data_IF_579254706602
#
_entry.id   IF_579254706602
#
_cell.length_a   1.000
_cell.length_b   1.000
_cell.length_c   1.000
_cell.angle_alpha   90.00
_cell.angle_beta   90.00
_cell.angle_gamma   90.00
#
_symmetry.space_group_name_H-M   'P 1'
#
loop_
_entity.id
_entity.type
_entity.pdbx_description
1 polymer ?
#
# COMPACT_ATOMS: atom_id res chain seq x y z
N UNK A 1 -31.79 63.16 7.35
CA UNK A 1 -31.77 63.36 6.28
C UNK A 1 -30.85 63.41 4.87
N UNK A 2 -30.69 63.14 4.12
CA UNK A 2 -29.60 62.89 3.24
C UNK A 2 -28.00 63.13 3.61
N UNK A 3 -27.25 61.98 2.81
CA UNK A 3 -26.99 61.38 1.92
C UNK A 3 -26.29 62.55 0.95
N UNK A 4 -24.80 62.18 0.13
CA UNK A 4 -24.31 62.49 -0.69
C UNK A 4 -22.69 63.12 -0.16
N UNK A 5 -21.71 62.53 -0.71
CA UNK A 5 -21.05 61.70 -2.05
C UNK A 5 -19.63 62.66 -1.99
N UNK A 6 -18.67 61.33 -2.67
CA UNK A 6 -17.81 61.32 -3.09
C UNK A 6 -16.30 62.57 -3.48
N UNK A 7 -15.23 62.32 -3.49
CA UNK A 7 -14.14 61.67 -3.88
C UNK A 7 -12.67 62.04 -3.56
N UNK A 8 -12.17 61.08 -3.74
CA UNK A 8 -10.64 61.51 -4.06
C UNK A 8 -9.42 60.84 -3.07
N UNK A 9 -8.52 59.33 -3.91
CA UNK A 9 -8.35 59.34 -4.62
C UNK A 9 -6.46 59.31 -4.52
N UNK A 10 -5.59 58.86 -3.26
CA UNK A 10 -4.40 58.67 -3.66
C UNK A 10 -3.79 57.41 -3.39
N UNK A 11 -4.10 56.57 -4.13
CA UNK A 11 -2.75 55.36 -4.32
C UNK A 11 -1.52 55.34 -3.80
N UNK A 12 -1.25 54.33 -3.46
CA UNK A 12 0.26 53.85 -3.72
C UNK A 12 1.61 54.05 -2.49
N UNK A 13 2.09 52.87 -2.70
CA UNK A 13 3.58 52.78 -1.83
C UNK A 13 3.83 52.34 -0.32
N UNK A 14 3.11 51.02 0.01
CA UNK A 14 4.31 50.61 0.93
C UNK A 14 3.79 49.04 1.07
N UNK A 15 4.40 48.21 0.29
CA UNK A 15 4.37 47.09 0.97
C UNK A 15 5.35 46.12 -0.55
N UNK A 16 6.66 45.86 -0.42
CA UNK A 16 6.84 44.73 -1.25
C UNK A 16 8.21 44.15 -0.03
N UNK A 17 8.08 43.28 0.93
CA UNK A 17 9.07 42.58 2.02
C UNK A 17 8.57 41.37 2.45
N UNK A 18 7.02 40.59 1.87
CA UNK A 18 6.51 39.62 2.62
C UNK A 18 6.09 39.02 1.69
N UNK A 19 6.29 38.46 0.57
CA UNK A 19 5.86 37.61 -0.75
C UNK A 19 7.32 36.54 -0.99
N UNK A 20 8.58 36.85 -0.62
CA UNK A 20 9.61 36.06 -1.20
C UNK A 20 9.85 34.65 0.02
N UNK A 21 9.39 34.08 0.52
CA UNK A 21 9.72 32.72 1.46
C UNK A 21 8.83 31.36 1.36
N UNK A 22 7.73 31.64 0.22
CA UNK A 22 6.65 30.57 -0.28
C UNK A 22 7.57 29.44 -1.35
N UNK A 23 8.45 29.92 -1.68
CA UNK A 23 9.07 29.17 -2.88
C UNK A 23 10.28 28.18 -2.65
N UNK A 24 9.91 27.34 -1.45
CA UNK A 24 10.21 26.08 -1.55
C UNK A 24 9.58 24.98 -0.57
N UNK A 25 8.83 24.34 -1.52
CA UNK A 25 8.12 23.29 -0.76
C UNK A 25 6.96 22.35 -2.11
N UNK A 26 7.45 23.14 -3.39
CA UNK A 26 6.77 22.23 -4.46
C UNK A 26 7.08 21.60 -4.98
N UNK A 27 6.66 19.90 -4.43
CA UNK A 27 6.78 18.75 -4.47
C UNK A 27 6.45 18.35 -6.06
N UNK A 28 7.47 18.26 -6.76
CA UNK A 28 7.63 17.92 -8.20
C UNK A 28 6.19 17.11 -8.83
N UNK A 29 5.02 17.72 -9.57
CA UNK A 29 4.36 16.69 -9.59
C UNK A 29 4.93 15.82 -10.53
N UNK A 30 4.44 14.66 -10.99
CA UNK A 30 4.97 13.58 -11.88
C UNK A 30 4.82 13.77 -13.06
N UNK A 31 5.77 14.46 -13.82
CA UNK A 31 6.25 14.16 -15.52
C UNK A 31 4.82 13.75 -16.44
N UNK A 32 4.29 14.27 -16.98
CA UNK A 32 3.47 13.94 -17.50
C UNK A 32 4.10 12.58 -18.64
N UNK A 33 3.03 11.99 -18.61
CA UNK A 33 3.69 9.99 -19.13
C UNK A 33 4.13 10.84 -20.46
N UNK A 34 5.23 10.47 -21.05
CA UNK A 34 5.89 10.89 -21.86
C UNK A 34 5.03 9.99 -22.92
N UNK A 35 4.92 10.66 -23.99
CA UNK A 35 3.68 10.88 -25.23
C UNK A 35 3.78 9.82 -26.22
N UNK A 36 5.12 9.06 -25.96
CA UNK A 36 5.33 8.18 -26.75
C UNK A 36 5.92 6.63 -26.58
N UNK A 37 5.07 6.07 -25.48
CA UNK A 37 5.88 4.50 -25.17
C UNK A 37 4.81 3.89 -26.37
N UNK A 38 5.43 3.46 -27.87
CA UNK A 38 5.28 2.47 -28.62
C UNK A 38 5.62 1.11 -28.08
N UNK A 39 6.68 0.58 -27.50
CA UNK A 39 6.55 -1.03 -26.52
C UNK A 39 5.23 -1.35 -27.01
N UNK A 40 4.00 -1.48 -25.61
CA UNK A 40 2.76 -1.70 -24.89
C UNK A 40 2.41 -1.89 -26.90
N UNK A 41 2.05 -0.57 -27.34
CA UNK A 41 1.14 -0.19 -28.46
C UNK A 41 0.93 -0.68 -29.90
N UNK A 42 2.40 -1.30 -29.66
CA UNK A 42 2.73 -1.89 -31.15
C UNK A 42 2.55 -3.77 -30.30
N UNK A 43 2.83 -3.72 -29.34
CA UNK A 43 2.86 -5.26 -29.49
C UNK A 43 1.58 -5.61 -29.00
N UNK A 44 0.47 -4.69 -28.63
CA UNK A 44 -0.72 -5.38 -27.80
C UNK A 44 -1.41 -5.64 -29.64
N UNK A 45 -0.92 -4.69 -30.84
CA UNK A 45 -1.50 -4.99 -32.10
C UNK A 45 -1.17 -6.33 -32.86
N UNK A 46 -0.22 -7.27 -32.01
CA UNK A 46 0.37 -8.60 -32.92
C UNK A 46 -0.31 -9.63 -32.84
N UNK A 47 -0.70 -10.27 -33.94
CA UNK A 47 -1.08 -11.42 -33.96
C UNK A 47 -0.41 -12.71 -32.78
N UNK A 48 0.57 -12.49 -32.58
CA UNK A 48 1.40 -13.35 -31.85
C UNK A 48 0.97 -13.20 -30.16
N UNK A 49 -0.26 -13.96 -29.74
CA UNK A 49 -0.52 -14.28 -28.43
C UNK A 49 0.57 -14.49 -27.18
N UNK A 50 1.85 -14.58 -27.37
CA UNK A 50 3.01 -14.60 -26.83
C UNK A 50 3.82 -12.88 -26.47
N UNK A 51 3.64 -12.56 -27.45
CA UNK A 51 3.72 -11.10 -27.52
C UNK A 51 2.73 -9.95 -26.52
N UNK A 52 1.35 -10.82 -27.07
CA UNK A 52 0.34 -9.49 -26.94
C UNK A 52 0.14 -9.45 -25.72
N UNK A 53 0.11 -10.94 -24.89
CA UNK A 53 -0.55 -11.22 -23.38
C UNK A 53 0.19 -10.23 -22.26
N UNK A 54 1.27 -10.36 -22.17
CA UNK A 54 2.28 -9.73 -21.37
C UNK A 54 1.88 -8.11 -21.32
N UNK A 55 1.67 -7.74 -22.47
CA UNK A 55 1.10 -6.06 -22.81
C UNK A 55 -0.25 -6.00 -21.78
N UNK A 56 -1.18 -7.05 -21.78
CA UNK A 56 -2.39 -6.74 -21.12
C UNK A 56 -2.56 -6.79 -18.97
N UNK A 57 -1.13 -8.11 -19.08
CA UNK A 57 -0.95 -8.23 -17.89
C UNK A 57 0.07 -7.49 -17.20
N UNK A 58 1.02 -6.96 -17.62
CA UNK A 58 1.77 -5.94 -17.17
C UNK A 58 0.54 -4.19 -17.06
N UNK A 59 -0.14 -4.36 -18.13
CA UNK A 59 -0.89 -3.31 -17.58
C UNK A 59 -1.90 -3.41 -16.47
N UNK A 60 -1.97 -4.56 -15.90
CA UNK A 60 -3.17 -5.00 -14.42
C UNK A 60 -2.05 -4.82 -13.24
N UNK A 61 -0.58 -4.72 -13.76
CA UNK A 61 0.69 -4.82 -12.52
C UNK A 61 0.62 -3.73 -11.44
N UNK A 62 1.29 -3.37 -10.67
CA UNK A 62 1.58 -2.73 -9.73
C UNK A 62 2.48 -1.83 -10.45
N UNK A 63 3.42 -2.81 -11.32
CA UNK A 63 4.81 -1.08 -11.87
C UNK A 63 3.81 -0.55 -13.26
N UNK A 64 3.06 -1.04 -14.19
CA UNK A 64 2.17 -0.32 -14.65
C UNK A 64 1.70 0.97 -13.70
N UNK A 65 0.88 0.41 -13.18
CA UNK A 65 0.68 1.18 -11.62
C UNK A 65 1.13 2.98 -11.15
N UNK A 66 2.80 2.57 -11.24
CA UNK A 66 3.46 2.94 -10.80
C UNK A 66 4.76 3.81 -11.89
N UNK A 67 3.88 4.09 -12.99
CA UNK A 67 4.52 4.35 -14.11
C UNK A 67 5.40 4.22 -15.04
N UNK A 68 5.92 2.72 -14.37
CA UNK A 68 7.06 1.97 -15.21
C UNK A 68 6.77 1.65 -16.71
N UNK A 69 7.97 1.68 -17.44
CA UNK A 69 7.69 1.07 -18.93
C UNK A 69 8.33 -0.56 -18.95
N UNK A 70 7.61 -0.82 -19.89
CA UNK A 70 8.73 -2.03 -20.64
C UNK A 70 9.80 -2.33 -20.72
N UNK A 71 10.60 -1.08 -21.04
CA UNK A 71 11.80 -1.44 -21.24
C UNK A 71 12.94 -1.09 -20.21
N UNK A 72 12.28 -0.48 -18.84
CA UNK A 72 12.76 -0.58 -17.53
C UNK A 72 13.02 -2.34 -17.06
N UNK A 73 12.48 -3.17 -17.59
CA UNK A 73 12.83 -4.50 -17.65
C UNK A 73 13.77 -5.56 -18.89
N UNK A 74 12.97 -5.05 -20.29
CA UNK A 74 13.19 -5.29 -21.24
C UNK A 74 14.87 -4.66 -21.94
N UNK A 75 14.67 -3.13 -21.64
CA UNK A 75 15.61 -2.38 -22.41
C UNK A 75 14.84 -2.17 -23.21
N UNK A 76 15.41 -1.40 -24.32
CA UNK A 76 15.17 -0.82 -25.71
C UNK A 76 14.33 0.25 -25.41
N UNK A 77 14.18 1.18 -26.56
CA UNK A 77 13.15 2.99 -26.46
C UNK A 77 12.39 2.51 -27.17
N UNK A 78 11.12 3.05 -26.04
CA UNK A 78 9.61 3.14 -25.91
C UNK A 78 9.92 4.01 -26.90
N UNK A 79 10.39 5.15 -27.08
CA UNK A 79 10.08 6.79 -28.08
C UNK A 79 10.57 6.40 -29.50
N UNK A 80 10.74 4.48 -29.84
CA UNK A 80 10.63 4.19 -31.39
C UNK A 80 9.66 3.44 -31.88
N UNK A 81 9.07 3.66 -32.57
CA UNK A 81 8.06 2.72 -33.82
C UNK A 81 8.89 1.96 -34.79
N UNK A 82 9.87 1.73 -34.54
CA UNK A 82 10.05 0.92 -35.36
C UNK A 82 11.14 -0.20 -34.80
N UNK A 83 11.08 -1.84 -34.76
CA UNK A 83 11.57 -2.91 -34.52
C UNK A 83 13.11 -2.96 -34.26
N UNK A 84 13.33 -3.14 -35.18
CA UNK A 84 14.81 -2.79 -35.39
C UNK A 84 16.07 -2.16 -34.20
N UNK A 85 15.47 -0.85 -34.42
CA UNK A 85 16.07 0.21 -33.83
C UNK A 85 15.39 0.36 -32.45
N UNK A 86 14.45 0.34 -31.88
CA UNK A 86 14.07 -0.07 -30.53
C UNK A 86 14.47 -1.09 -29.70
N UNK A 87 14.99 -2.29 -30.59
CA UNK A 87 14.95 -3.33 -30.12
C UNK A 87 16.93 -3.62 -30.66
N UNK A 88 17.50 -2.55 -30.41
CA UNK A 88 18.58 -2.56 -30.96
C UNK A 88 19.57 -2.79 -29.84
N UNK A 89 20.91 -3.35 -29.98
CA UNK A 89 21.83 -3.33 -28.85
C UNK A 89 22.19 -1.82 -28.62
N UNK A 90 22.16 -0.90 -29.48
CA UNK A 90 22.45 0.25 -28.52
C UNK A 90 21.54 1.26 -27.79
N UNK A 91 20.29 0.53 -27.99
CA UNK A 91 19.28 0.90 -26.96
C UNK A 91 19.10 0.11 -25.56
N UNK A 92 20.07 -0.65 -25.49
CA UNK A 92 20.22 -1.57 -24.34
C UNK A 92 19.13 -2.60 -24.29
N UNK A 93 18.73 -3.32 -25.33
CA UNK A 93 17.29 -4.10 -25.47
C UNK A 93 18.04 -5.29 -24.72
N UNK A 94 18.07 -6.29 -23.54
CA UNK A 94 18.11 -7.37 -23.49
C UNK A 94 17.41 -8.50 -23.80
N UNK A 95 15.36 -8.07 -24.23
CA UNK A 95 14.54 -8.91 -24.07
C UNK A 95 14.33 -9.57 -22.66
N UNK A 96 13.66 -10.79 -22.67
CA UNK A 96 13.44 -11.56 -21.40
C UNK A 96 14.76 -11.75 -20.91
N UNK A 97 14.77 -11.49 -19.74
CA UNK A 97 15.90 -11.35 -18.80
C UNK A 97 16.28 -12.83 -18.21
N UNK A 98 17.13 -12.92 -18.17
CA UNK A 98 17.68 -14.44 -17.40
C UNK A 98 17.64 -15.13 -16.19
N UNK A 99 16.52 -16.20 -16.60
CA UNK A 99 16.36 -16.63 -15.16
C UNK A 99 17.45 -17.22 -13.96
N UNK A 100 18.57 -16.88 -14.37
CA UNK A 100 19.31 -17.28 -13.31
C UNK A 100 19.70 -16.08 -12.79
N UNK A 101 19.48 -14.99 -13.21
CA UNK A 101 19.72 -13.68 -12.09
C UNK A 101 18.50 -12.71 -12.46
N UNK A 102 17.52 -13.52 -12.36
CA UNK A 102 15.92 -12.61 -12.24
C UNK A 102 16.24 -12.43 -10.45
N UNK A 103 16.46 -12.78 -9.39
CA UNK A 103 16.36 -12.33 -8.17
C UNK A 103 17.67 -10.94 -8.00
N UNK A 104 18.44 -11.00 -8.24
CA UNK A 104 19.52 -9.94 -8.75
C UNK A 104 18.72 -8.95 -9.79
N UNK A 105 17.76 -9.03 -10.62
CA UNK A 105 17.60 -8.03 -11.76
C UNK A 105 16.23 -7.44 -10.73
N UNK A 106 15.48 -8.13 -10.07
CA UNK A 106 14.20 -7.73 -9.18
C UNK A 106 14.92 -7.03 -7.95
N UNK A 107 15.83 -7.13 -7.31
CA UNK A 107 16.42 -6.53 -6.27
C UNK A 107 17.55 -5.54 -6.68
N UNK A 108 17.71 -5.15 -7.87
CA UNK A 108 18.32 -3.79 -8.31
C UNK A 108 18.35 -2.84 -7.35
N UNK A 109 19.86 -1.49 -7.44
CA UNK A 109 19.72 -0.56 -7.06
C UNK A 109 18.15 0.11 -7.32
N UNK A 110 17.33 0.26 -5.96
CA UNK A 110 16.38 1.51 -6.77
C UNK A 110 15.18 0.67 -6.74
N UNK A 111 14.79 -0.80 -6.65
CA UNK A 111 13.87 -1.51 -7.04
C UNK A 111 13.85 -1.99 -5.47
N UNK A 112 14.20 -3.65 -5.62
CA UNK A 112 13.56 -4.29 -4.49
C UNK A 112 15.19 -4.91 -3.30
N UNK A 113 15.84 -3.74 -3.61
CA UNK A 113 16.65 -4.66 -2.63
C UNK A 113 17.21 -4.92 -1.07
N UNK A 114 16.47 -4.53 -1.01
CA UNK A 114 15.69 -5.04 0.85
C UNK A 114 15.51 -6.36 0.96
N UNK A 115 14.21 -6.91 -0.53
CA UNK A 115 13.47 -8.37 -0.57
C UNK A 115 15.03 -9.24 -0.92
N UNK A 116 15.84 -8.39 -1.73
CA UNK A 116 16.61 -9.50 -2.53
C UNK A 116 17.91 -9.84 -0.92
N UNK A 117 18.38 -9.11 -0.18
CA UNK A 117 19.18 -9.08 0.70
C UNK A 117 18.36 -10.08 1.56
N UNK A 118 17.15 -9.65 2.05
CA UNK A 118 16.59 -11.23 2.90
C UNK A 118 16.35 -12.67 2.12
N UNK A 119 16.06 -12.16 0.97
CA UNK A 119 15.61 -13.42 -0.19
C UNK A 119 17.35 -14.33 0.50
N UNK A 120 18.32 -13.99 -0.37
CA UNK A 120 19.79 -14.47 -0.11
C UNK A 120 20.86 -14.60 0.94
N UNK A 121 19.45 -15.01 1.95
CA UNK A 121 19.67 -15.43 3.81
C UNK A 121 19.04 -16.97 3.49
N UNK A 122 18.15 -17.24 2.67
CA UNK A 122 17.24 -18.42 2.60
C UNK A 122 17.97 -19.55 2.00
N UNK A 123 17.57 -20.65 2.12
CA UNK A 123 17.66 -22.00 1.23
C UNK A 123 17.48 -21.88 -0.26
N UNK A 124 16.16 -20.95 -0.47
CA UNK A 124 15.94 -20.63 -1.99
C UNK A 124 16.58 -20.02 -2.96
N UNK A 125 17.12 -18.93 -2.07
CA UNK A 125 18.51 -18.37 -3.12
C UNK A 125 19.57 -19.24 -3.54
N UNK A 126 19.92 -20.29 -2.77
CA UNK A 126 20.92 -21.54 -2.95
C UNK A 126 20.62 -22.63 -3.94
N UNK A 127 19.05 -22.89 -4.12
CA UNK A 127 17.90 -23.33 -4.94
C UNK A 127 18.36 -22.68 -6.49
N UNK A 128 17.83 -21.49 -6.29
CA UNK A 128 17.94 -20.47 -7.97
C UNK A 128 19.60 -21.08 -8.24
N UNK A 129 20.59 -20.25 -7.69
CA UNK A 129 22.09 -20.77 -8.30
C UNK A 129 21.85 -22.00 -9.32
N UNK A 130 21.40 -23.31 -8.46
CA UNK A 130 21.65 -24.44 -8.84
C UNK A 130 20.32 -24.82 -9.96
N UNK A 131 19.48 -24.23 -10.08
CA UNK A 131 17.72 -25.02 -10.54
C UNK A 131 17.42 -24.01 -11.17
N UNK A 132 17.56 -22.72 -10.84
CA UNK A 132 17.06 -21.20 -11.20
C UNK A 132 16.12 -20.91 -10.77
N UNK A 133 14.94 -21.85 -10.05
CA UNK A 133 13.95 -21.48 -9.04
C UNK A 133 14.05 -22.32 -7.56
N UNK A 134 13.02 -21.79 -6.84
CA UNK A 134 12.12 -20.68 -6.89
C UNK A 134 13.04 -19.14 -7.42
N UNK A 135 11.95 -18.60 -7.72
CA UNK A 135 13.08 -17.05 -8.02
C UNK A 135 11.74 -16.00 -7.47
N UNK A 136 11.84 -14.94 -7.55
CA UNK A 136 11.11 -13.83 -7.13
C UNK A 136 9.46 -14.03 -8.02
N UNK A 137 9.90 -14.67 -9.19
CA UNK A 137 8.66 -14.71 -10.17
C UNK A 137 8.15 -15.91 -10.01
N UNK A 138 8.49 -16.90 -9.57
CA UNK A 138 7.81 -17.91 -8.76
C UNK A 138 6.68 -17.43 -7.83
N UNK A 139 6.17 -16.75 -7.07
CA UNK A 139 5.71 -15.81 -6.05
C UNK A 139 4.73 -15.07 -7.13
N UNK A 140 5.79 -13.90 -6.66
CA UNK A 140 5.16 -12.67 -7.81
C UNK A 140 4.56 -12.23 -8.77
N UNK A 141 5.18 -13.83 -9.90
CA UNK A 141 4.61 -13.73 -11.32
C UNK A 141 6.06 -12.41 -12.16
N UNK A 142 5.46 -12.61 -13.33
CA UNK A 142 6.52 -12.12 -14.49
C UNK A 142 5.83 -10.60 -14.86
N UNK A 143 4.71 -10.61 -15.52
CA UNK A 143 4.00 -9.48 -16.16
C UNK A 143 3.32 -8.84 -15.58
N UNK A 144 2.52 -9.88 -14.74
CA UNK A 144 1.11 -9.16 -14.07
C UNK A 144 1.60 -9.08 -12.69
N UNK A 145 2.57 -8.40 -12.19
CA UNK A 145 3.33 -8.51 -11.08
C UNK A 145 1.82 -7.78 -10.21
N UNK A 146 1.44 -7.94 -9.05
CA UNK A 146 0.00 -7.83 -7.96
C UNK A 146 0.84 -7.25 -6.72
N UNK A 147 0.01 -6.24 -6.25
CA UNK A 147 0.55 -5.74 -4.97
C UNK A 147 0.47 -7.23 -3.75
N UNK A 148 1.80 -6.96 -3.07
CA UNK A 148 2.01 -8.05 -2.22
C UNK A 148 0.82 -8.37 -1.52
N UNK A 149 0.49 -9.66 -1.01
CA UNK A 149 -0.81 -9.94 -0.55
C UNK A 149 -0.46 -11.32 -0.33
N UNK A 150 -0.69 -12.00 0.89
CA UNK A 150 -1.22 -13.60 0.94
C UNK A 150 -1.51 -14.18 -0.46
N UNK A 151 -2.05 -14.20 -1.32
CA UNK A 151 -2.77 -14.39 -2.39
C UNK A 151 -1.74 -14.63 -3.14
N UNK A 152 -0.29 -13.89 -3.55
CA UNK A 152 0.99 -14.43 -4.29
C UNK A 152 1.14 -15.43 -4.16
N UNK A 153 1.26 -16.49 -2.66
CA UNK A 153 1.28 -17.25 -2.14
C UNK A 153 0.83 -18.54 -2.14
N UNK A 154 1.23 -19.22 -2.92
CA UNK A 154 -0.18 -20.45 -3.16
C UNK A 154 0.57 -21.72 -2.83
N UNK A 155 -0.13 -22.64 -2.63
CA UNK A 155 0.57 -23.87 -2.23
C UNK A 155 0.72 -25.22 -3.26
N UNK A 156 0.67 -24.62 -4.41
CA UNK A 156 0.71 -25.02 -6.08
C UNK A 156 1.88 -24.68 -6.12
N UNK A 157 2.37 -23.42 -5.65
CA UNK A 157 4.01 -22.66 -6.15
C UNK A 157 4.76 -23.75 -5.34
N UNK A 158 4.67 -23.75 -4.10
CA UNK A 158 5.35 -24.86 -3.17
C UNK A 158 5.24 -26.34 -3.60
N UNK A 159 4.24 -26.74 -3.63
CA UNK A 159 4.22 -28.07 -3.98
C UNK A 159 5.17 -28.48 -5.48
N UNK A 160 5.31 -27.66 -5.97
CA UNK A 160 6.36 -28.08 -7.10
C UNK A 160 7.55 -28.80 -7.05
N UNK A 161 7.83 -28.73 -5.20
CA UNK A 161 9.22 -28.49 -5.15
C UNK A 161 9.24 -29.65 -3.54
N UNK A 162 8.29 -29.06 -2.96
CA UNK A 162 7.37 -29.96 -1.43
C UNK A 162 6.54 -30.33 -1.44
N UNK A 163 6.70 -31.55 -0.22
CA UNK A 163 5.28 -31.89 -0.12
C UNK A 163 4.11 -31.15 -0.26
N UNK A 164 2.72 -31.72 -0.48
CA UNK A 164 1.44 -31.10 -1.11
C UNK A 164 0.87 -30.79 0.51
N UNK A 165 1.23 -31.34 1.74
CA UNK A 165 0.97 -31.33 3.15
C UNK A 165 1.63 -30.27 3.81
N UNK A 166 2.84 -30.03 3.73
CA UNK A 166 4.20 -29.50 4.62
C UNK A 166 3.60 -28.03 3.17
N UNK A 167 3.02 -28.09 1.89
CA UNK A 167 2.90 -26.59 1.14
C UNK A 167 1.64 -26.01 2.17
N UNK A 168 0.77 -27.24 1.96
CA UNK A 168 -0.75 -26.14 2.19
C UNK A 168 -0.75 -25.97 4.48
N UNK A 169 0.13 -26.76 4.92
CA UNK A 169 0.20 -26.43 6.13
C UNK A 169 1.15 -24.71 6.69
N UNK A 170 2.25 -25.22 5.91
CA UNK A 170 2.79 -23.42 5.74
C UNK A 170 2.06 -22.07 4.78
N UNK A 171 1.31 -22.57 4.27
CA UNK A 171 0.19 -21.44 3.71
C UNK A 171 -0.27 -20.74 4.55
N UNK A 172 -0.76 -22.14 5.41
CA UNK A 172 -2.04 -21.62 6.20
C UNK A 172 -2.00 -20.90 7.21
N UNK A 173 -0.04 -20.99 7.46
CA UNK A 173 0.20 -20.71 8.88
C UNK A 173 1.13 -18.97 8.58
N UNK A 174 1.20 -19.03 7.15
CA UNK A 174 1.33 -17.48 6.60
C UNK A 174 0.15 -16.24 6.69
N UNK A 175 -1.20 -17.54 6.41
CA UNK A 175 -2.20 -16.44 5.82
C UNK A 175 -3.00 -16.25 7.02
N UNK A 176 -2.89 -17.20 8.27
CA UNK A 176 -3.18 -16.75 9.53
C UNK A 176 -2.46 -15.88 10.26
N UNK A 177 -1.19 -15.36 10.32
CA UNK A 177 -0.44 -14.40 10.52
C UNK A 177 -0.54 -12.81 9.96
N UNK A 178 -1.38 -13.35 8.30
CA UNK A 178 -1.84 -11.99 7.36
C UNK A 178 -2.66 -11.52 8.50
N UNK A 179 -3.68 -13.00 8.37
CA UNK A 179 -4.92 -11.99 9.31
C UNK A 179 -5.06 -11.37 10.71
N UNK A 180 -4.17 -11.93 11.35
CA UNK A 180 -4.21 -11.40 12.60
C UNK A 180 -3.76 -10.13 12.47
N UNK A 181 -2.84 -9.47 11.43
CA UNK A 181 -2.10 -8.06 11.54
C UNK A 181 -3.20 -7.47 10.71
N UNK A 182 -3.78 -7.86 9.99
CA UNK A 182 -5.19 -7.56 9.25
C UNK A 182 -6.15 -6.95 9.88
N UNK A 183 -6.58 -7.81 11.00
CA UNK A 183 -7.55 -7.81 12.03
C UNK A 183 -7.22 -6.46 13.03
N UNK A 184 -5.84 -6.51 13.86
CA UNK A 184 -5.36 -5.66 14.10
C UNK A 184 -5.00 -4.10 13.40
N UNK A 185 -5.07 -3.85 12.43
CA UNK A 185 -4.86 -3.08 11.30
C UNK A 185 -6.31 -2.46 11.56
N UNK A 186 -7.61 -3.30 11.50
CA UNK A 186 -8.40 -2.35 11.52
C UNK A 186 -9.48 -1.72 12.65
N UNK A 187 -8.72 -2.72 13.79
CA UNK A 187 -9.06 -2.09 14.73
C UNK A 187 -8.16 -0.58 15.33
N UNK A 188 -6.90 -0.42 14.64
CA UNK A 188 -5.95 0.97 14.70
C UNK A 188 -6.63 1.50 13.68
N UNK A 189 -7.38 1.61 12.71
CA UNK A 189 -7.90 2.39 11.84
C UNK A 189 -9.15 2.82 12.60
N UNK A 190 -10.25 2.13 13.16
CA UNK A 190 -11.22 2.69 14.02
C UNK A 190 -10.63 3.48 14.87
N UNK A 191 -9.41 3.34 15.94
CA UNK A 191 -9.05 3.96 16.66
C UNK A 191 -8.49 4.85 16.92
N UNK A 192 -8.09 5.20 15.49
CA UNK A 192 -7.72 6.17 14.51
C UNK A 192 -8.59 7.49 14.11
N UNK A 193 -9.50 7.03 14.09
CA UNK A 193 -10.68 8.06 13.28
C UNK A 193 -11.79 8.46 14.58
N UNK A 194 -11.12 7.88 15.55
CA UNK A 194 -11.81 8.64 16.73
C UNK A 194 -11.03 9.33 17.61
N UNK A 195 -9.25 9.46 17.22
CA UNK A 195 -8.70 10.92 17.53
C UNK A 195 -8.21 9.85 18.55
N UNK A 196 -8.23 8.23 18.84
CA UNK A 196 -7.39 7.78 20.25
C UNK A 196 -5.93 7.56 19.40
N UNK A 197 -4.83 8.16 21.31
CA UNK A 197 -3.72 7.66 21.20
C UNK A 197 -3.53 6.28 20.80
N UNK A 198 -2.99 5.99 19.47
CA UNK A 198 -2.24 4.83 18.49
C UNK A 198 -1.06 4.91 18.09
N UNK A 199 -0.18 5.59 18.56
CA UNK A 199 1.29 6.20 18.00
C UNK A 199 2.21 4.89 18.19
N UNK A 200 2.29 4.23 19.45
CA UNK A 200 3.06 3.16 20.17
C UNK A 200 2.45 1.77 19.38
N UNK A 201 1.12 1.79 18.92
CA UNK A 201 0.42 0.39 18.59
C UNK A 201 0.71 0.68 17.61
N UNK A 202 0.87 2.08 16.58
CA UNK A 202 1.06 1.67 15.06
C UNK A 202 2.67 1.02 14.87
N UNK A 203 3.49 2.10 15.84
CA UNK A 203 4.78 1.66 16.24
C UNK A 203 5.16 -0.23 15.94
N UNK A 204 4.85 -0.73 16.91
CA UNK A 204 4.74 -2.40 17.38
C UNK A 204 4.26 -2.69 15.93
N UNK A 205 2.89 -2.30 15.38
CA UNK A 205 2.33 -3.11 14.55
C UNK A 205 3.24 -3.03 12.73
N UNK A 206 3.62 -1.91 12.95
CA UNK A 206 4.37 -2.08 11.63
C UNK A 206 6.23 -2.68 12.06
N UNK A 207 6.68 -2.57 13.26
CA UNK A 207 7.92 -3.50 13.02
C UNK A 207 7.03 -5.20 13.21
N UNK A 208 6.01 -5.47 13.60
CA UNK A 208 5.64 -6.89 13.24
C UNK A 208 5.46 -7.46 11.72
N UNK A 209 4.90 -6.08 10.57
CA UNK A 209 4.90 -6.57 9.82
C UNK A 209 6.40 -6.43 8.60
N UNK A 210 7.36 -5.57 9.51
CA UNK A 210 8.42 -6.01 8.82
C UNK A 210 9.14 -7.23 9.41
N UNK A 211 9.15 -7.94 10.61
CA UNK A 211 9.68 -9.27 10.84
C UNK A 211 8.63 -10.14 9.58
N UNK A 212 6.99 -10.11 9.79
CA UNK A 212 6.26 -10.71 8.69
C UNK A 212 7.20 -10.65 7.53
N UNK A 213 7.45 -9.41 6.73
CA UNK A 213 8.35 -9.82 5.52
C UNK A 213 9.66 -10.18 5.18
N UNK A 214 10.02 -10.02 6.41
CA UNK A 214 11.52 -11.14 6.41
C UNK A 214 11.03 -12.19 6.59
N UNK A 215 10.15 -12.95 7.30
CA UNK A 215 9.69 -14.11 7.63
C UNK A 215 9.18 -14.17 6.28
N UNK A 216 8.43 -14.39 5.26
CA UNK A 216 7.90 -14.76 4.14
C UNK A 216 9.19 -14.43 2.79
N UNK A 217 10.31 -13.88 2.90
CA UNK A 217 11.35 -13.78 1.94
C UNK A 217 12.50 -14.15 2.15
N UNK A 218 12.81 -14.79 3.78
CA UNK A 218 14.01 -15.45 4.22
C UNK A 218 13.34 -16.72 3.56
N UNK A 219 12.52 -17.66 3.77
CA UNK A 219 12.08 -18.95 4.26
C UNK A 219 12.81 -19.88 4.50
N UNK A 220 13.73 -19.89 6.00
CA UNK A 220 14.98 -20.54 6.77
C UNK A 220 13.75 -20.76 7.74
N UNK A 221 14.18 -22.53 7.51
CA UNK A 221 13.20 -23.37 8.85
C UNK A 221 13.34 -22.57 10.49
N UNK A 222 15.21 -22.64 10.47
CA UNK A 222 15.60 -21.46 11.79
C UNK A 222 15.13 -20.13 12.26
N UNK A 223 14.83 -19.59 11.38
CA UNK A 223 14.34 -18.34 11.28
C UNK A 223 12.67 -18.25 11.22
N UNK A 224 12.23 -19.09 10.74
CA UNK A 224 10.50 -19.21 10.66
C UNK A 224 10.46 -19.92 11.52
N UNK A 225 11.22 -20.69 12.79
CA UNK A 225 10.48 -21.16 14.12
C UNK A 225 10.78 -20.11 15.02
N UNK A 226 11.44 -19.15 15.06
CA UNK A 226 11.79 -18.59 15.61
C UNK A 226 11.24 -16.95 15.57
N UNK A 227 10.86 -16.22 14.74
CA UNK A 227 10.26 -15.21 13.87
C UNK A 227 8.57 -15.63 13.71
N UNK A 228 8.20 -16.51 13.58
CA UNK A 228 6.65 -17.24 14.11
C UNK A 228 6.16 -16.70 15.52
N UNK A 229 6.91 -17.43 16.64
CA UNK A 229 6.94 -17.55 18.27
C UNK A 229 6.14 -15.57 18.42
N UNK A 230 7.40 -14.91 17.92
CA UNK A 230 7.23 -13.87 17.92
C UNK A 230 6.33 -13.00 17.28
N UNK A 231 6.09 -13.33 16.41
CA UNK A 231 5.15 -12.67 15.72
C UNK A 231 3.72 -13.17 16.13
N UNK A 232 3.77 -14.24 16.72
CA UNK A 232 2.40 -15.26 17.52
C UNK A 232 2.20 -14.19 18.98
N UNK A 233 3.00 -13.90 19.23
CA UNK A 233 3.03 -13.40 21.00
C UNK A 233 2.82 -12.10 20.64
N UNK A 234 3.23 -11.03 19.73
CA UNK A 234 3.10 -9.82 19.26
C UNK A 234 1.78 -9.17 18.66
N UNK A 235 1.15 -10.18 17.93
CA UNK A 235 0.24 -10.47 17.56
C UNK A 235 -1.22 -10.51 18.64
N UNK A 236 -1.10 -11.90 18.97
CA UNK A 236 -1.66 -11.87 20.56
C UNK A 236 -2.33 -10.93 21.87
N UNK A 237 -0.70 -9.90 21.65
CA UNK A 237 -0.75 -8.31 22.52
C UNK A 237 -1.43 -7.40 21.86
N UNK A 238 -0.92 -7.54 21.05
CA UNK A 238 -1.67 -5.81 19.79
C UNK A 238 -3.35 -6.24 19.91
N UNK A 239 -3.33 -7.59 19.21
CA UNK A 239 -5.27 -7.38 19.62
C UNK A 239 -5.68 -7.02 20.48
N UNK A 240 -5.28 -8.04 21.82
CA UNK A 240 -5.96 -7.75 22.74
C UNK A 240 -6.20 -6.26 23.06
N UNK A 241 -4.72 -5.55 23.20
CA UNK A 241 -4.75 -4.00 23.55
C UNK A 241 -5.48 -3.22 22.91
N UNK A 242 -5.77 -3.46 21.56
CA UNK A 242 -6.61 -2.93 20.55
C UNK A 242 -8.08 -3.29 20.96
N UNK A 243 -8.14 -4.56 21.16
CA UNK A 243 -9.70 -4.96 21.43
C UNK A 243 -10.18 -3.91 22.37
N UNK A 244 -9.37 -4.22 24.00
CA UNK A 244 -9.67 -3.56 24.78
C UNK A 244 -9.72 -1.69 24.43
N UNK A 245 -8.87 -1.04 24.10
CA UNK A 245 -9.45 0.06 23.37
C UNK A 245 -10.82 0.19 22.82
N UNK A 246 -10.99 -0.31 21.15
CA UNK A 246 -12.33 0.03 20.98
C UNK A 246 -13.31 -0.76 22.04
N UNK A 247 -12.89 -1.50 22.85
CA UNK A 247 -14.64 -1.84 23.38
C UNK A 247 -14.33 -0.35 24.93
N UNK A 248 -13.63 0.01 25.12
CA UNK A 248 -13.72 1.22 25.73
C UNK A 248 -14.05 2.29 25.04
N UNK A 249 -13.92 2.83 23.86
CA UNK A 249 -13.99 3.74 23.45
C UNK A 249 -15.56 3.35 22.93
N UNK A 250 -15.84 2.38 22.18
CA UNK A 250 -17.38 1.92 22.21
C UNK A 250 -18.30 2.47 23.33
N UNK A 251 -17.90 1.88 24.19
CA UNK A 251 -18.40 2.12 25.79
C UNK A 251 -18.76 3.74 26.39
N UNK A 252 -17.64 4.54 25.95
CA UNK A 252 -17.78 6.23 26.21
C UNK A 252 -18.94 6.56 24.99
N UNK A 253 -18.60 6.00 24.00
CA UNK A 253 -19.89 6.72 22.65
C UNK A 253 -20.94 6.95 22.97
N UNK A 254 -21.77 5.29 23.18
CA UNK A 254 -22.80 5.14 24.34
C UNK A 254 -23.35 5.98 25.10
N UNK A 255 -22.45 5.80 26.01
CA UNK A 255 -22.60 6.67 27.12
C UNK A 255 -23.09 8.39 26.88
N UNK A 256 -21.93 8.93 25.93
CA UNK A 256 -21.95 10.21 25.33
C UNK A 256 -23.45 10.64 24.38
N UNK A 257 -23.78 9.20 23.80
CA UNK A 257 -25.12 9.07 23.15
C UNK A 257 -26.06 9.27 24.24
N UNK A 258 -26.42 8.40 24.85
CA UNK A 258 -26.82 8.62 26.19
C UNK A 258 -27.01 9.50 27.05
N UNK A 259 -26.27 10.39 27.27
CA UNK A 259 -26.14 11.42 28.10
C UNK A 259 -27.33 12.36 27.18
N UNK A 260 -26.32 12.45 25.86
CA UNK A 260 -26.78 13.89 25.03
C UNK A 260 -28.48 13.61 24.34
N UNK A 261 -28.85 12.52 24.57
CA UNK A 261 -30.72 12.43 24.20
C UNK A 261 -31.27 12.66 25.68
N UNK A 262 -30.84 11.98 26.84
CA UNK A 262 -31.56 12.30 27.68
C UNK A 262 -31.22 14.04 27.81
N UNK A 263 -30.55 14.52 27.97
CA UNK A 263 -30.24 16.09 27.91
C UNK A 263 -31.48 16.86 26.52
N UNK A 264 -31.38 16.36 25.98
CA UNK A 264 -32.33 16.60 24.73
C UNK A 264 -34.02 16.51 25.33
N UNK A 265 -34.02 15.32 25.47
CA UNK A 265 -35.65 15.28 26.39
C UNK A 265 -35.79 16.36 27.24
N UNK A 266 -34.89 16.22 28.37
CA UNK A 266 -35.12 17.54 29.45
C UNK A 266 -35.52 19.00 28.72
N UNK A 267 -34.54 19.48 27.94
CA UNK A 267 -34.30 20.39 27.32
C UNK A 267 -35.99 20.52 26.58
N UNK A 268 -36.45 19.56 25.54
CA UNK A 268 -37.53 19.32 24.80
C UNK A 268 -38.65 19.57 26.33
N UNK A 269 -38.77 18.60 27.07
CA UNK A 269 -39.95 19.00 28.39
C UNK A 269 -40.18 20.42 28.89
N UNK A 270 -38.46 20.76 29.35
CA UNK A 270 -38.76 22.01 29.86
C UNK A 270 -39.42 23.01 28.84
N UNK A 271 -39.36 23.31 27.28
CA UNK A 271 -39.79 23.94 26.50
C UNK A 271 -41.20 24.00 26.45
N UNK A 272 -41.85 22.60 26.53
CA UNK A 272 -43.27 22.31 26.51
C UNK A 272 -43.71 22.92 27.42
N UNK A 273 -43.72 22.33 28.93
CA UNK A 273 -43.66 22.84 29.89
C UNK A 273 -44.22 24.71 30.09
N UNK A 274 -43.11 24.92 29.64
CA UNK A 274 -43.00 26.53 29.42
C UNK A 274 -44.15 27.22 28.68
N UNK A 275 -44.33 26.19 27.42
CA UNK A 275 -45.24 27.04 26.44
C UNK A 275 -46.66 26.78 26.87
N UNK A 276 -46.80 25.59 27.75
CA UNK A 276 -48.44 25.61 28.22
C UNK A 276 -48.46 26.00 29.33
N UNK A 277 -47.90 26.41 30.21
CA UNK A 277 -47.74 27.80 31.33
C UNK A 277 -48.01 28.43 30.81
N UNK A 278 -47.62 29.44 29.67
CA UNK A 278 -47.76 30.72 29.03
C UNK A 278 -48.95 30.65 28.62
N UNK A 279 -49.39 29.31 27.86
CA UNK A 279 -50.40 29.66 27.39
C UNK A 279 -51.63 29.61 28.02
N UNK A 280 -51.71 28.83 29.68
CA UNK A 280 -52.64 29.25 30.69
C UNK A 280 -52.91 30.34 31.05
N UNK A 281 -51.79 31.50 30.86
CA UNK A 281 -51.72 32.28 32.04
C UNK A 281 -52.17 33.58 30.91
N UNK A 282 -52.53 33.07 29.83
CA UNK A 282 -53.17 34.57 28.95
C UNK A 282 -54.85 34.25 28.58
N UNK A 283 -55.17 33.21 29.19
CA UNK A 283 -56.37 33.06 29.62
C UNK A 283 -56.92 33.67 31.31
#
# INVERSE_FOLDING_TARGET
>A
MSRKFMISLVLCALLPAYVASQAVLEKSAPEPPDEKDFCASCHERLPDSILKKPVAEWRASVHAGGGTKCSLCHGGDPGINNKALAKSKKANYIGAPDKKVISEFCGRAGCHATALEQFKRGPHYLSVQKTTEPSCTTCHGVHGIQRSSIEVISAKSCSACHTAEYSKDLVGLIAGIDRGLSEIDTNVKYLTDRHAEVQKIQDRLNNARHLFHQFVHVFSRHEMEYTKKILEIEIENLDSETKMKVSSIRRMDLLYIAMTMFGLVIIVGISIYTLVMYSKRRK
#
